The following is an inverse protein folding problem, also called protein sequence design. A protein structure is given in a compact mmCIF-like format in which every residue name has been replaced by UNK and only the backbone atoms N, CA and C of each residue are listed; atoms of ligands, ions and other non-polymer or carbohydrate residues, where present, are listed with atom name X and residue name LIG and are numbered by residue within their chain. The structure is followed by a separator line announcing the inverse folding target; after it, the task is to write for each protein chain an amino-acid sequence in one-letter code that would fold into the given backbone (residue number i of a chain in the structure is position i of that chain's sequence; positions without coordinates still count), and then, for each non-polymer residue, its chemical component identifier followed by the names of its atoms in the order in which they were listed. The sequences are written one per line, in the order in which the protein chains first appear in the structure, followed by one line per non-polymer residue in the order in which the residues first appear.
data_IF_203671299798
#
_entry.id   IF_203671299798
#
_cell.length_a   1.000
_cell.length_b   1.000
_cell.length_c   1.000
_cell.angle_alpha   90.00
_cell.angle_beta   90.00
_cell.angle_gamma   90.00
#
_symmetry.space_group_name_H-M   'P 1'
#
loop_
_entity.id
_entity.type
_entity.pdbx_description
1 polymer ?
#
# COMPACT_ATOMS: atom_id res chain seq x y z
N UNK A 1 -23.43 -29.62 4.93
CA UNK A 1 -23.58 -28.91 3.91
C UNK A 1 -22.64 -27.57 4.16
N UNK A 2 -22.25 -27.09 3.76
CA UNK A 2 -21.19 -25.78 3.59
C UNK A 2 -22.56 -24.96 3.06
N UNK A 3 -22.72 -23.82 3.91
CA UNK A 3 -23.21 -22.54 3.57
C UNK A 3 -23.04 -21.98 2.40
N UNK A 4 -23.82 -21.81 1.46
CA UNK A 4 -23.19 -20.75 0.23
C UNK A 4 -22.24 -19.73 0.53
N UNK A 5 -21.34 -18.95 -0.05
CA UNK A 5 -20.83 -17.76 0.06
C UNK A 5 -21.57 -17.11 0.05
N UNK A 6 -21.37 -15.69 1.29
CA UNK A 6 -22.40 -15.06 1.24
C UNK A 6 -22.24 -13.79 -0.08
N UNK A 7 -23.62 -13.54 -0.53
CA UNK A 7 -23.44 -12.50 -1.53
C UNK A 7 -22.74 -11.35 -1.77
N UNK A 8 -22.32 -10.59 -2.62
CA UNK A 8 -21.43 -9.26 -1.92
C UNK A 8 -22.41 -8.46 -1.75
N UNK A 9 -22.24 -7.79 -0.65
CA UNK A 9 -23.20 -6.43 -0.15
C UNK A 9 -23.22 -5.92 -1.35
N UNK A 10 -22.16 -5.17 -2.21
CA UNK A 10 -22.16 -4.07 -3.45
C UNK A 10 -21.43 -4.47 -4.79
N UNK A 11 -22.38 -4.33 -5.58
CA UNK A 11 -21.48 -4.56 -7.01
C UNK A 11 -21.34 -3.56 -7.76
N UNK A 12 -20.00 -2.77 -7.27
CA UNK A 12 -19.22 -1.56 -8.16
C UNK A 12 -18.81 -2.08 -9.96
N UNK A 13 -20.06 -1.32 -10.19
CA UNK A 13 -19.72 -0.84 -11.62
C UNK A 13 -18.92 0.33 -12.09
N UNK A 14 -18.91 0.55 -13.38
CA UNK A 14 -18.28 1.63 -13.94
C UNK A 14 -16.64 1.71 -14.34
N UNK A 15 -16.06 0.84 -13.84
CA UNK A 15 -14.34 0.40 -14.16
C UNK A 15 -14.89 -0.25 -15.27
N UNK A 16 -14.00 -0.01 -16.47
CA UNK A 16 -14.10 -0.47 -17.99
C UNK A 16 -12.43 -1.73 -18.21
N UNK A 17 -11.95 -1.63 -16.73
CA UNK A 17 -10.32 -2.15 -17.11
C UNK A 17 -10.01 -3.31 -15.36
N UNK A 18 -9.03 -4.26 -15.78
CA UNK A 18 -8.79 -4.38 -14.39
C UNK A 18 -8.82 -3.38 -13.32
N UNK A 19 -9.08 -3.83 -12.26
CA UNK A 19 -8.60 -3.25 -10.88
C UNK A 19 -7.33 -3.68 -10.23
N UNK A 20 -6.39 -2.73 -9.86
CA UNK A 20 -5.68 -2.34 -9.37
C UNK A 20 -5.18 -2.37 -7.98
N UNK A 21 -5.54 -1.45 -7.52
CA UNK A 21 -5.53 -1.20 -5.87
C UNK A 21 -7.36 -0.60 -5.44
N UNK A 22 -7.44 -0.98 -4.36
CA UNK A 22 -8.91 -0.50 -4.01
C UNK A 22 -8.57 0.12 -2.16
N UNK A 23 -9.14 0.95 -1.96
CA UNK A 23 -9.41 1.95 -0.21
C UNK A 23 -10.15 2.56 -0.16
N UNK A 24 -10.33 2.11 1.05
CA UNK A 24 -11.73 3.04 2.13
C UNK A 24 -11.13 3.93 2.22
N UNK A 25 -12.04 5.36 2.28
CA UNK A 25 -12.35 6.57 2.90
C UNK A 25 -12.93 6.03 4.14
N UNK A 26 -12.28 6.25 5.05
CA UNK A 26 -12.78 6.37 6.38
C UNK A 26 -12.39 8.29 6.79
N UNK A 27 -13.59 9.34 7.20
CA UNK A 27 -13.69 10.31 7.99
C UNK A 27 -13.96 10.18 9.08
N UNK A 28 -12.91 10.59 9.98
CA UNK A 28 -12.68 10.25 11.34
C UNK A 28 -13.69 10.70 12.40
N UNK A 29 -13.97 12.05 12.00
CA UNK A 29 -14.77 13.37 12.79
C UNK A 29 -15.94 13.67 12.19
N UNK A 30 -16.81 12.95 11.92
CA UNK A 30 -18.41 14.07 11.33
C UNK A 30 -19.30 13.12 11.58
N UNK A 31 -20.86 13.51 11.94
CA UNK A 31 -21.69 12.44 11.74
C UNK A 31 -21.94 12.00 10.79
N UNK A 32 -21.34 10.93 10.38
CA UNK A 32 -21.72 10.41 9.19
C UNK A 32 -21.50 10.85 7.70
N UNK A 33 -20.22 10.85 7.38
CA UNK A 33 -20.08 11.30 6.22
C UNK A 33 -20.68 10.05 5.18
N UNK A 34 -20.44 10.26 3.58
CA UNK A 34 -21.18 9.05 3.01
C UNK A 34 -19.51 8.34 2.44
N UNK A 35 -19.95 6.92 3.23
CA UNK A 35 -18.57 5.66 2.98
C UNK A 35 -18.39 5.92 1.50
N UNK A 36 -17.19 6.29 1.12
CA UNK A 36 -16.89 6.98 0.34
C UNK A 36 -15.53 5.45 -0.14
N UNK A 37 -15.62 5.22 -1.43
CA UNK A 37 -14.55 3.76 -1.66
C UNK A 37 -14.05 4.56 -3.08
N UNK A 38 -12.78 4.33 -2.97
CA UNK A 38 -12.08 4.37 -4.56
C UNK A 38 -11.65 3.33 -5.01
N UNK A 39 -11.17 2.82 -6.12
CA UNK A 39 -10.45 1.65 -7.40
C UNK A 39 -9.37 2.27 -8.08
N UNK A 40 -8.35 2.07 -8.25
CA UNK A 40 -7.56 2.25 -9.19
C UNK A 40 -7.20 1.15 -10.58
N UNK A 41 -7.95 1.42 -11.67
CA UNK A 41 -8.10 0.44 -13.16
C UNK A 41 -6.75 0.55 -13.71
N UNK A 42 -6.58 -0.18 -14.71
CA UNK A 42 -6.27 -0.14 -15.94
C UNK A 42 -6.34 1.02 -17.20
N UNK A 43 -8.02 1.52 -17.08
CA UNK A 43 -8.48 2.71 -17.62
C UNK A 43 -7.92 4.17 -17.40
N UNK A 44 -6.83 3.76 -17.09
CA UNK A 44 -6.00 5.61 -16.56
C UNK A 44 -6.92 6.48 -15.88
N UNK A 45 -7.76 5.58 -14.56
CA UNK A 45 -8.87 6.28 -13.85
C UNK A 45 -8.74 5.77 -12.23
N UNK A 46 -8.90 6.51 -11.25
CA UNK A 46 -9.23 6.89 -10.00
C UNK A 46 -10.55 6.91 -10.09
N UNK A 47 -11.45 5.59 -9.94
CA UNK A 47 -13.34 5.77 -9.69
C UNK A 47 -13.50 5.98 -8.20
N UNK A 48 -14.36 6.75 -8.24
CA UNK A 48 -15.16 6.81 -6.40
C UNK A 48 -16.22 5.98 -6.37
N UNK A 49 -16.91 5.73 -4.98
CA UNK A 49 -18.24 5.19 -5.27
C UNK A 49 -18.90 5.87 -3.52
N UNK A 50 -19.61 5.87 -3.85
CA UNK A 50 -20.54 6.41 -2.51
C UNK A 50 -21.29 5.18 -1.91
N UNK A 51 -20.68 4.54 -0.87
CA UNK A 51 -21.64 3.14 -0.60
C UNK A 51 -22.64 3.67 0.25
N UNK A 52 -22.61 4.89 1.37
CA UNK A 52 -23.81 5.18 2.43
C UNK A 52 -25.34 5.04 1.57
N UNK A 53 -25.13 5.15 0.38
CA UNK A 53 -26.82 5.25 -0.37
C UNK A 53 -27.57 3.96 -1.27
N UNK A 54 -26.04 2.85 -0.91
CA UNK A 54 -26.11 1.76 -1.94
C UNK A 54 -26.36 1.59 -2.72
N UNK A 55 -25.51 2.85 -3.33
CA UNK A 55 -25.31 2.93 -5.06
C UNK A 55 -23.87 2.45 -5.62
N UNK A 56 -23.87 1.48 -6.51
CA UNK A 56 -22.71 1.19 -7.15
C UNK A 56 -22.49 1.71 -8.40
N UNK A 57 -23.18 2.94 -8.95
CA UNK A 57 -22.19 3.91 -9.60
C UNK A 57 -21.03 4.48 -9.40
N UNK A 58 -20.27 4.97 -10.27
CA UNK A 58 -19.01 5.97 -10.13
C UNK A 58 -19.83 7.28 -10.03
N UNK A 59 -19.70 8.20 -8.01
CA UNK A 59 -20.08 8.96 -8.44
C UNK A 59 -18.34 10.43 -8.68
N UNK A 60 -17.54 9.87 -8.73
CA UNK A 60 -16.26 10.66 -9.24
C UNK A 60 -15.02 9.88 -10.20
N UNK A 61 -14.74 11.14 -10.81
CA UNK A 61 -13.45 9.87 -11.34
C UNK A 61 -12.32 10.78 -11.56
N UNK A 62 -11.02 10.76 -11.37
CA UNK A 62 -9.73 11.43 -11.11
C UNK A 62 -8.90 10.49 -12.89
N UNK A 63 -8.30 11.34 -13.44
CA UNK A 63 -7.67 11.12 -14.58
C UNK A 63 -6.13 10.34 -13.88
N UNK A 64 -5.58 9.59 -14.36
CA UNK A 64 -4.00 9.42 -13.76
C UNK A 64 -3.15 9.18 -15.31
N UNK A 65 -2.07 9.72 -15.07
CA UNK A 65 -1.44 9.96 -16.23
C UNK A 65 -0.15 8.46 -17.23
N UNK A 66 -0.64 7.81 -16.12
CA UNK A 66 0.06 6.91 -16.20
C UNK A 66 -0.29 5.30 -15.69
N UNK A 67 -0.21 3.93 -16.33
CA UNK A 67 -0.25 2.94 -15.99
C UNK A 67 0.97 2.01 -15.58
N UNK A 68 1.02 2.39 -14.52
CA UNK A 68 2.12 2.11 -13.70
C UNK A 68 1.89 0.52 -12.76
N UNK A 69 2.56 -0.59 -12.59
CA UNK A 69 2.14 -1.04 -11.32
C UNK A 69 2.18 -0.61 -10.06
N UNK A 70 2.52 0.58 -9.97
CA UNK A 70 2.43 1.28 -8.62
C UNK A 70 0.89 1.33 -7.87
N UNK A 71 0.33 1.10 -6.97
CA UNK A 71 -0.81 1.35 -6.35
C UNK A 71 -1.07 2.58 -5.68
N UNK A 72 -1.94 3.39 -5.85
CA UNK A 72 -1.97 5.03 -4.97
C UNK A 72 -1.75 4.61 -3.74
N UNK A 73 -1.28 5.47 -3.27
CA UNK A 73 -1.29 5.77 -1.90
C UNK A 73 -2.49 6.97 -1.04
N UNK A 74 -3.51 6.49 -0.08
CA UNK A 74 -4.10 7.41 0.19
C UNK A 74 -4.47 7.60 1.80
N UNK A 75 -4.00 9.34 2.02
CA UNK A 75 -4.14 9.37 3.53
C UNK A 75 -5.72 10.17 3.77
N UNK A 76 -6.24 9.22 4.53
CA UNK A 76 -7.43 10.29 5.12
C UNK A 76 -6.97 10.82 6.41
N UNK A 77 -6.63 12.05 6.44
CA UNK A 77 -7.00 13.52 7.86
C UNK A 77 -7.79 14.36 7.02
N UNK A 78 -7.82 15.35 8.08
CA UNK A 78 -8.61 16.57 7.49
C UNK A 78 -8.61 16.59 6.13
N UNK A 79 -7.74 17.15 5.32
CA UNK A 79 -7.39 16.95 3.77
C UNK A 79 -7.27 15.05 3.34
N UNK A 80 -8.16 14.90 2.64
CA UNK A 80 -7.83 13.51 2.08
C UNK A 80 -7.17 13.89 0.88
N UNK A 81 -6.08 13.29 0.90
CA UNK A 81 -4.63 13.47 -0.10
C UNK A 81 -4.66 12.14 -0.69
N UNK A 82 -4.27 11.73 -1.95
CA UNK A 82 -4.08 10.74 -2.62
C UNK A 82 -2.47 10.89 -3.81
N UNK A 83 -1.56 10.18 -3.01
CA UNK A 83 -0.54 10.05 -3.85
C UNK A 83 -1.02 8.98 -4.86
N UNK A 84 0.14 9.33 -6.06
CA UNK A 84 0.14 8.50 -7.29
C UNK A 84 1.14 8.94 -7.90
N UNK A 85 1.26 7.96 -8.98
CA UNK A 85 2.29 8.28 -10.12
C UNK A 85 2.30 9.42 -11.01
N UNK A 86 3.07 9.91 -11.20
CA UNK A 86 3.00 11.10 -11.99
C UNK A 86 3.26 10.62 -13.97
N UNK A 87 3.02 12.17 -14.35
CA UNK A 87 3.25 12.12 -15.82
C UNK A 87 4.89 11.34 -16.46
N UNK A 88 5.98 11.55 -15.84
CA UNK A 88 7.38 10.59 -16.24
C UNK A 88 6.82 9.70 -15.17
N UNK A 89 7.78 8.41 -15.94
CA UNK A 89 7.77 7.53 -15.20
C UNK A 89 8.39 7.64 -13.63
N UNK A 90 9.06 7.82 -13.28
CA UNK A 90 9.82 8.06 -12.25
C UNK A 90 9.31 9.19 -10.62
N UNK A 91 8.59 9.81 -11.32
CA UNK A 91 7.60 10.96 -10.82
C UNK A 91 6.34 10.63 -9.95
N UNK A 92 6.23 11.36 -8.63
CA UNK A 92 4.75 10.76 -8.02
C UNK A 92 4.20 12.13 -8.00
N UNK A 93 3.01 12.45 -7.97
CA UNK A 93 2.40 13.42 -7.54
C UNK A 93 1.20 13.34 -6.37
N UNK A 94 1.14 13.97 -5.60
CA UNK A 94 0.37 14.23 -4.75
C UNK A 94 -0.95 15.41 -4.67
N UNK A 95 -2.27 14.93 -4.54
CA UNK A 95 -3.81 15.25 -4.99
C UNK A 95 -4.51 15.35 -3.61
N UNK A 96 -4.96 16.86 -3.20
CA UNK A 96 -5.93 17.35 -2.42
C UNK A 96 -7.53 16.42 -3.47
N UNK A 97 -8.02 15.37 -3.09
CA UNK A 97 -9.30 14.89 -3.68
C UNK A 97 -10.36 15.89 -3.31
N UNK A 98 -10.45 17.18 -2.35
CA UNK A 98 -11.60 17.69 -2.16
C UNK A 98 -11.16 19.13 -3.28
N UNK A 99 -10.50 19.45 -3.38
CA UNK A 99 -10.15 20.99 -4.40
C UNK A 99 -9.66 20.25 -5.86
N UNK A 100 -9.48 18.63 -5.77
CA UNK A 100 -9.11 17.93 -6.92
C UNK A 100 -7.66 18.97 -7.48
N UNK A 101 -6.65 19.52 -6.65
CA UNK A 101 -4.94 20.19 -7.13
C UNK A 101 -4.43 19.09 -6.63
N UNK A 102 -3.58 19.25 -7.71
CA UNK A 102 -2.21 19.11 -7.19
C UNK A 102 -1.34 19.81 -5.98
N UNK A 103 -1.11 19.24 -5.11
CA UNK A 103 -0.08 19.89 -3.90
C UNK A 103 1.29 19.57 -3.76
N UNK A 104 1.93 18.39 -4.75
CA UNK A 104 2.88 18.23 -4.88
C UNK A 104 3.20 17.55 -5.96
N UNK A 105 4.59 17.27 -6.70
CA UNK A 105 4.79 16.92 -7.31
C UNK A 105 6.58 16.45 -7.23
N UNK A 106 6.42 15.61 -6.89
CA UNK A 106 8.17 14.70 -6.54
C UNK A 106 8.72 14.07 -7.59
N UNK A 107 10.14 15.09 -8.15
CA UNK A 107 10.66 14.36 -9.42
C UNK A 107 11.82 14.48 -9.12
N UNK A 108 12.51 13.28 -8.88
CA UNK A 108 14.29 13.50 -9.23
C UNK A 108 14.98 13.98 -10.05
N UNK A 109 16.31 14.28 -9.63
CA UNK A 109 16.88 15.24 -9.99
C UNK A 109 17.33 14.72 -11.65
N UNK A 110 16.99 15.91 -12.56
CA UNK A 110 17.60 15.33 -13.76
C UNK A 110 18.73 14.55 -13.69
N UNK A 111 18.82 13.39 -14.74
CA UNK A 111 20.29 12.69 -14.79
C UNK A 111 20.21 11.29 -13.77
N UNK A 112 19.23 11.30 -12.94
CA UNK A 112 19.04 10.28 -11.70
C UNK A 112 18.29 9.13 -12.55
N UNK A 113 19.03 7.81 -13.13
CA UNK A 113 18.46 6.68 -13.49
C UNK A 113 17.58 5.82 -12.38
N UNK A 114 16.95 6.33 -11.93
CA UNK A 114 15.91 5.99 -10.66
C UNK A 114 15.05 4.61 -11.14
N UNK A 115 14.57 4.65 -12.04
CA UNK A 115 13.91 4.08 -13.36
C UNK A 115 12.49 4.24 -12.68
N UNK A 116 11.20 3.86 -12.63
CA UNK A 116 10.01 3.68 -12.86
C UNK A 116 9.70 3.65 -11.09
N UNK A 117 8.42 4.48 -10.62
CA UNK A 117 7.76 4.35 -9.45
C UNK A 117 7.66 3.02 -9.22
N UNK A 118 7.71 1.99 -8.20
CA UNK A 118 6.97 1.05 -8.29
C UNK A 118 6.09 0.78 -6.93
N UNK A 119 6.57 1.48 -5.70
CA UNK A 119 5.64 1.19 -4.64
C UNK A 119 5.32 2.52 -3.80
N UNK A 120 4.14 3.23 -3.66
CA UNK A 120 4.25 4.33 -2.81
C UNK A 120 3.12 4.08 -1.50
N UNK A 121 4.19 5.08 -0.21
CA UNK A 121 3.36 5.42 1.40
C UNK A 121 3.40 6.91 1.40
N UNK A 122 1.99 6.96 1.62
CA UNK A 122 2.02 8.59 2.29
C UNK A 122 1.73 8.66 3.59
N UNK A 123 1.95 9.21 4.38
CA UNK A 123 1.70 9.66 6.01
C UNK A 123 1.66 10.65 6.31
N UNK A 124 1.25 10.75 7.38
CA UNK A 124 1.18 12.27 8.01
C UNK A 124 1.81 12.09 10.03
N UNK A 125 3.16 12.65 9.80
CA UNK A 125 3.57 12.53 11.02
C UNK A 125 2.63 13.20 12.15
N UNK A 126 2.77 12.49 13.48
CA UNK A 126 2.09 12.93 14.46
C UNK A 126 2.05 14.52 14.84
N UNK A 127 3.44 14.99 14.77
CA UNK A 127 3.90 16.31 15.14
C UNK A 127 2.73 17.47 14.43
N UNK A 128 1.95 16.83 13.98
CA UNK A 128 1.47 18.07 12.97
C UNK A 128 2.41 18.91 11.74
N UNK A 129 3.05 18.28 11.67
CA UNK A 129 4.27 18.62 10.69
C UNK A 129 3.34 18.19 9.18
N UNK A 130 4.07 18.65 7.90
CA UNK A 130 3.61 18.36 6.70
C UNK A 130 3.60 17.17 6.41
N UNK A 131 2.74 16.53 5.10
CA UNK A 131 2.77 14.72 5.19
C UNK A 131 4.10 14.87 4.42
N UNK A 132 4.60 13.52 4.94
CA UNK A 132 5.28 12.77 3.97
C UNK A 132 5.35 11.44 3.08
N UNK A 133 6.32 11.18 2.09
CA UNK A 133 6.19 10.35 1.08
C UNK A 133 7.30 9.03 1.01
N UNK A 134 6.96 7.80 1.23
CA UNK A 134 7.89 7.04 1.02
C UNK A 134 7.81 6.40 0.09
N UNK A 135 8.97 6.34 -1.43
CA UNK A 135 9.00 6.32 -2.55
C UNK A 135 10.03 5.03 -2.85
N UNK A 136 9.19 3.43 -3.17
CA UNK A 136 10.39 2.84 -3.74
C UNK A 136 10.41 2.52 -5.47
N UNK A 137 11.33 2.63 -5.73
CA UNK A 137 12.31 2.85 -7.54
C UNK A 137 12.28 1.74 -8.02
N UNK A 138 12.45 1.07 -9.26
CA UNK A 138 12.78 0.28 -10.04
C UNK A 138 14.38 -0.36 -9.81
N UNK A 139 15.44 0.87 -9.25
CA UNK A 139 16.67 0.81 -9.11
C UNK A 139 16.66 0.07 -7.37
N UNK A 140 15.93 -0.30 -6.87
CA UNK A 140 16.03 -1.25 -5.59
C UNK A 140 16.05 0.15 -4.38
N UNK A 141 16.05 1.33 -4.90
CA UNK A 141 16.01 2.44 -3.77
C UNK A 141 14.97 2.75 -3.06
N UNK A 142 14.85 2.98 -1.79
CA UNK A 142 13.80 3.81 -1.08
C UNK A 142 13.66 4.85 -0.72
N UNK A 143 12.93 5.94 -0.79
CA UNK A 143 13.23 7.19 -1.15
C UNK A 143 12.05 8.10 0.02
N UNK A 144 12.45 8.82 1.25
CA UNK A 144 11.58 9.98 1.44
C UNK A 144 11.68 11.18 0.98
N UNK A 145 10.47 11.87 0.99
CA UNK A 145 10.40 12.91 0.84
C UNK A 145 9.63 13.72 1.43
N UNK A 146 9.58 14.87 1.38
CA UNK A 146 8.57 16.21 1.87
C UNK A 146 7.51 16.62 0.99
N UNK A 147 6.41 16.53 1.16
CA UNK A 147 5.45 16.68 -0.07
C UNK A 147 5.35 17.96 -0.42
N UNK A 148 5.37 19.15 0.41
CA UNK A 148 4.96 20.50 0.13
C UNK A 148 5.78 21.29 0.07
N UNK A 149 7.30 20.82 0.71
CA UNK A 149 8.88 21.14 0.25
C UNK A 149 8.70 20.83 -1.45
N UNK A 150 8.43 19.65 -1.74
CA UNK A 150 8.99 18.70 -2.88
C UNK A 150 10.46 18.65 -2.91
N UNK A 151 10.31 18.14 -1.63
CA UNK A 151 11.87 17.90 -1.71
C UNK A 151 12.62 16.60 -1.02
N UNK A 152 13.71 16.00 -1.71
CA UNK A 152 14.50 15.03 -1.16
C UNK A 152 14.79 14.91 -0.06
N UNK A 153 14.41 14.24 0.93
CA UNK A 153 15.07 14.64 2.20
C UNK A 153 16.26 13.40 2.41
N UNK A 154 15.70 12.25 1.98
CA UNK A 154 16.72 11.00 1.93
C UNK A 154 16.55 9.52 1.18
N UNK A 155 17.47 9.03 0.74
CA UNK A 155 17.82 7.90 0.00
C UNK A 155 18.37 7.07 0.14
N UNK A 156 17.73 5.27 0.27
CA UNK A 156 19.04 3.79 0.66
C UNK A 156 18.64 3.04 -0.70
N UNK A 157 19.65 2.42 -0.58
CA UNK A 157 19.99 1.54 -1.50
C UNK A 157 19.13 0.70 -0.66
N UNK A 158 17.96 -0.19 -0.91
CA UNK A 158 17.35 -1.39 0.05
C UNK A 158 17.62 -2.83 -0.70
N UNK A 159 17.64 -2.71 -1.93
CA UNK A 159 17.91 -4.06 -2.57
C UNK A 159 18.32 -3.71 -4.27
N UNK A 160 18.90 -4.69 -4.86
CA UNK A 160 19.52 -4.80 -6.04
C UNK A 160 19.11 -4.66 -7.06
N UNK A 161 17.19 -5.18 -7.14
CA UNK A 161 16.37 -5.19 -7.94
C UNK A 161 15.06 -4.54 -7.25
N UNK A 162 13.95 -4.47 -8.51
CA UNK A 162 12.93 -3.29 -8.00
C UNK A 162 12.49 -3.53 -6.57
N UNK A 163 12.04 -2.19 -6.14
CA UNK A 163 11.05 -2.28 -4.76
C UNK A 163 9.69 -2.48 -4.95
N UNK A 164 9.48 -4.07 -5.14
CA UNK A 164 7.93 -4.29 -5.76
C UNK A 164 6.59 -3.89 -4.59
N UNK A 165 6.91 -3.98 -3.39
CA UNK A 165 5.90 -3.04 -2.22
C UNK A 165 6.64 -2.87 -1.34
N UNK A 166 6.18 -1.96 0.00
CA UNK A 166 6.33 -1.55 0.89
C UNK A 166 5.31 -0.88 1.73
N UNK A 167 5.85 -1.21 3.08
CA UNK A 167 4.91 -0.51 4.10
C UNK A 167 5.50 0.58 5.38
N UNK A 168 4.74 1.17 6.13
CA UNK A 168 5.68 1.89 7.08
C UNK A 168 4.78 1.78 8.38
N UNK A 169 4.89 1.79 9.41
CA UNK A 169 4.82 1.97 10.51
C UNK A 169 5.43 3.49 11.41
N UNK A 170 4.26 4.11 11.30
CA UNK A 170 4.58 5.66 11.81
C UNK A 170 5.00 5.79 12.98
N UNK A 171 4.51 4.92 13.92
CA UNK A 171 4.71 4.92 15.52
C UNK A 171 6.07 4.35 15.92
N UNK A 172 6.24 3.51 15.22
CA UNK A 172 7.92 3.02 15.64
C UNK A 172 9.08 3.66 14.28
N UNK A 173 8.44 4.78 13.58
CA UNK A 173 9.24 4.68 12.46
C UNK A 173 10.78 3.87 11.98
N UNK A 174 9.23 2.87 11.49
CA UNK A 174 10.04 1.47 10.92
C UNK A 174 9.45 0.89 9.79
N UNK A 175 10.11 1.00 9.01
CA UNK A 175 9.51 0.20 7.34
C UNK A 175 9.81 -1.08 6.85
N UNK A 176 9.40 -1.61 6.31
CA UNK A 176 9.76 -2.86 5.59
C UNK A 176 9.46 -2.51 3.90
N UNK A 177 10.21 -3.27 3.06
CA UNK A 177 10.35 -3.25 1.51
C UNK A 177 10.53 -4.53 0.93
N UNK A 178 9.79 -5.15 0.34
CA UNK A 178 9.75 -6.47 -0.54
C UNK A 178 10.16 -6.22 -2.31
N UNK A 179 11.06 -7.20 -2.77
CA UNK A 179 11.87 -7.14 -4.33
C UNK A 179 11.41 -8.31 -4.67
N UNK A 180 11.51 -8.36 -5.78
CA UNK A 180 12.10 -10.33 -6.52
C UNK A 180 12.88 -10.57 -6.13
N UNK A 181 13.84 -10.04 -5.22
CA UNK A 181 14.87 -11.24 -4.84
C UNK A 181 14.39 -11.58 -3.37
N UNK A 182 15.21 -12.10 -2.83
CA UNK A 182 14.58 -13.58 -1.20
C UNK A 182 14.77 -12.58 0.14
N UNK A 183 15.24 -11.32 -0.29
CA UNK A 183 14.57 -10.39 0.98
C UNK A 183 13.83 -9.48 1.21
N UNK A 184 13.50 -9.68 2.27
CA UNK A 184 13.22 -8.16 3.42
C UNK A 184 13.73 -7.28 3.69
N UNK A 185 13.81 -6.23 3.02
CA UNK A 185 14.72 -4.99 4.05
C UNK A 185 13.80 -4.29 5.01
N UNK A 186 14.15 -4.18 5.86
CA UNK A 186 14.22 -3.69 6.96
C UNK A 186 15.06 -2.32 7.49
N UNK A 187 13.93 -1.08 7.30
CA UNK A 187 14.11 0.20 7.52
C UNK A 187 14.17 1.02 8.74
N UNK A 188 15.03 2.10 9.33
CA UNK A 188 14.33 3.17 9.93
C UNK A 188 14.56 4.63 9.84
N UNK A 189 13.68 5.27 10.48
CA UNK A 189 13.82 6.71 10.02
C UNK A 189 13.98 7.16 11.10
N UNK A 190 15.16 7.64 11.35
CA UNK A 190 15.50 8.70 12.43
C UNK A 190 15.12 10.19 12.97
N UNK A 191 15.02 10.62 14.21
CA UNK A 191 14.73 12.18 14.56
C UNK A 191 14.92 12.76 13.55
N UNK A 192 16.04 13.05 12.92
CA UNK A 192 17.17 13.62 11.78
C UNK A 192 16.11 13.44 10.44
N UNK A 193 15.20 12.49 10.46
CA UNK A 193 14.62 12.23 8.94
C UNK A 193 15.60 11.49 7.97
N UNK A 194 16.31 11.14 8.86
CA UNK A 194 17.58 10.08 7.70
C UNK A 194 16.85 8.14 7.99
N UNK A 195 16.44 8.19 6.64
CA UNK A 195 16.17 6.62 6.34
C UNK A 195 17.35 5.53 6.48
N UNK A 196 17.35 4.69 7.67
CA UNK A 196 18.63 3.77 7.97
C UNK A 196 18.43 2.13 7.52
N UNK A 197 19.12 1.52 7.03
CA UNK A 197 19.09 -0.05 6.45
C UNK A 197 19.49 -1.00 7.88
N UNK A 198 18.52 -1.53 8.38
CA UNK A 198 18.38 -2.00 10.10
C UNK A 198 18.69 -3.50 10.04
N UNK A 199 18.26 -4.35 9.24
CA UNK A 199 18.10 -5.63 8.92
C UNK A 199 17.57 -6.15 7.83
N UNK A 200 18.42 -7.02 7.00
CA UNK A 200 17.60 -7.95 5.92
C UNK A 200 17.04 -9.58 6.21
N UNK A 201 15.88 -9.83 6.11
CA UNK A 201 15.29 -11.32 6.14
C UNK A 201 14.95 -11.83 5.36
N UNK A 202 15.85 -12.53 4.83
CA UNK A 202 16.08 -13.54 3.91
C UNK A 202 15.20 -14.51 4.36
N UNK A 203 14.29 -14.98 2.90
CA UNK A 203 12.97 -15.81 2.54
C UNK A 203 14.10 -17.33 1.94
N UNK A 204 13.07 -18.13 1.84
CA UNK A 204 13.66 -19.35 1.17
C UNK A 204 13.38 -19.01 -0.34
N UNK A 205 12.11 -18.92 -0.51
CA UNK A 205 11.75 -18.51 -2.57
C UNK A 205 11.98 -16.59 -2.62
N UNK A 206 12.61 -16.57 -4.15
CA UNK A 206 12.95 -15.45 -4.56
C UNK A 206 11.20 -14.60 -4.60
N UNK A 207 11.23 -13.33 -4.83
CA UNK A 207 9.86 -12.69 -5.40
C UNK A 207 8.41 -12.00 -4.04
N UNK A 208 8.81 -11.00 -3.53
CA UNK A 208 7.95 -10.84 -3.05
C UNK A 208 6.73 -9.67 -3.81
N UNK A 209 5.60 -10.03 -3.64
CA UNK A 209 4.78 -9.13 -4.90
C UNK A 209 4.00 -8.24 -3.54
N UNK A 210 4.09 -8.41 -2.77
CA UNK A 210 3.11 -7.15 -1.67
C UNK A 210 3.46 -7.49 -0.40
N UNK A 211 3.67 -6.00 0.82
CA UNK A 211 3.70 -6.73 2.16
C UNK A 211 3.01 -5.90 2.76
N UNK A 212 2.31 -5.99 3.58
CA UNK A 212 1.20 -5.30 4.67
C UNK A 212 1.87 -5.60 5.88
N UNK A 213 1.15 -4.39 6.83
CA UNK A 213 1.76 -4.24 8.30
C UNK A 213 -0.10 -4.26 8.97
N UNK A 214 -0.12 -5.41 10.15
CA UNK A 214 -1.32 -5.05 10.45
C UNK A 214 -1.19 -4.11 11.45
N UNK A 215 -2.68 -3.14 11.29
CA UNK A 215 -3.16 -1.87 12.09
C UNK A 215 -2.27 -2.17 13.19
N UNK A 216 -2.46 -2.94 14.66
CA UNK A 216 -1.83 -3.13 15.55
C UNK A 216 -0.43 -3.13 16.01
N UNK A 217 0.35 -3.30 14.64
CA UNK A 217 1.85 -3.52 14.38
C UNK A 217 2.52 -4.25 15.03
N UNK A 218 2.03 -5.52 14.91
CA UNK A 218 2.17 -6.66 15.83
C UNK A 218 2.58 -7.87 14.92
N UNK A 219 2.37 -7.98 13.51
CA UNK A 219 2.49 -8.73 12.51
C UNK A 219 2.63 -8.28 11.02
N UNK A 220 3.32 -8.30 10.22
CA UNK A 220 3.24 -8.40 8.52
C UNK A 220 3.50 -9.90 8.14
N UNK A 221 2.51 -9.52 6.76
CA UNK A 221 2.16 -10.34 5.62
C UNK A 221 2.73 -10.02 4.40
N UNK A 222 3.63 -10.81 3.62
CA UNK A 222 4.47 -11.01 2.20
C UNK A 222 2.95 -12.37 1.57
N UNK A 223 2.88 -11.03 0.19
CA UNK A 223 2.56 -11.96 -1.03
C UNK A 223 4.16 -12.30 -1.83
N UNK A 224 4.10 -13.94 -1.87
CA UNK A 224 4.81 -14.44 -2.21
C UNK A 224 4.88 -14.99 -4.10
N UNK A 225 5.72 -14.39 -4.82
CA UNK A 225 5.09 -15.50 -6.15
C UNK A 225 5.49 -17.30 -6.15
N UNK A 226 5.96 -17.36 -4.93
CA UNK A 226 5.97 -19.01 -4.71
C UNK A 226 4.91 -19.35 -4.48
N UNK A 227 3.94 -18.47 -4.27
CA UNK A 227 1.98 -19.35 -4.18
C UNK A 227 1.77 -19.10 -2.49
N UNK A 228 3.15 -18.42 -1.95
CA UNK A 228 2.71 -18.26 0.01
C UNK A 228 2.32 -16.76 0.20
N UNK A 229 1.63 -17.50 1.74
CA UNK A 229 1.58 -15.73 2.16
C UNK A 229 2.44 -16.37 3.11
N UNK A 230 3.70 -15.12 3.85
CA UNK A 230 4.39 -15.58 5.11
C UNK A 230 3.86 -14.45 5.93
N UNK A 231 4.12 -15.05 7.56
CA UNK A 231 3.27 -14.07 8.87
C UNK A 231 4.64 -13.77 9.40
N UNK A 232 4.97 -12.41 9.61
CA UNK A 232 6.10 -12.19 10.70
C UNK A 232 5.53 -11.51 11.95
N UNK A 233 6.21 -12.10 13.12
CA UNK A 233 6.14 -11.00 14.13
C UNK A 233 7.18 -9.60 13.59
N UNK A 234 6.26 -8.43 13.41
CA UNK A 234 7.07 -7.04 13.14
C UNK A 234 8.23 -6.52 14.23
N UNK A 235 7.95 -6.69 15.46
CA UNK A 235 9.03 -6.29 16.39
C UNK A 235 10.29 -6.97 15.94
N UNK A 236 10.53 -7.85 15.90
CA UNK A 236 11.80 -8.85 15.57
C UNK A 236 12.37 -9.65 14.17
N UNK A 237 11.13 -9.54 13.29
CA UNK A 237 10.69 -10.48 12.11
C UNK A 237 11.12 -11.63 11.94
N UNK A 238 10.56 -12.10 13.22
CA UNK A 238 10.34 -13.44 13.60
C UNK A 238 8.87 -14.01 12.47
N UNK A 239 9.46 -15.53 12.06
CA UNK A 239 8.66 -15.73 10.61
C UNK A 239 7.63 -16.72 12.09
N UNK A 240 6.62 -16.79 11.78
CA UNK A 240 5.13 -17.31 12.71
C UNK A 240 4.30 -18.48 11.81
N UNK A 241 3.99 -17.87 10.72
CA UNK A 241 3.36 -19.01 10.00
C UNK A 241 3.73 -18.67 8.30
N UNK A 242 3.19 -19.79 7.49
CA UNK A 242 3.55 -19.90 6.15
C UNK A 242 2.61 -20.09 5.52
N UNK A 243 1.82 -19.75 5.13
CA UNK A 243 -0.08 -20.14 4.53
C UNK A 243 -0.02 -20.56 3.11
N UNK A 244 -0.58 -22.09 2.89
CA UNK A 244 -0.47 -22.68 1.99
C UNK A 244 -1.69 -23.18 1.13
N UNK A 245 -2.48 -22.80 0.13
CA UNK A 245 -3.62 -22.47 -0.03
C UNK A 245 -3.53 -22.39 -2.00
N UNK A 246 -2.92 -21.39 -2.03
CA UNK A 246 -2.78 -20.94 -3.81
C UNK A 246 -1.59 -21.86 -4.55
N UNK A 247 -2.89 -22.08 -5.86
CA UNK A 247 -1.83 -22.67 -6.50
C UNK A 247 -0.49 -21.86 -7.65
N UNK A 248 -0.92 -20.65 -7.78
CA UNK A 248 -0.42 -19.54 -8.39
C UNK A 248 0.51 -18.45 -7.71
N UNK A 249 1.32 -17.52 -8.50
CA UNK A 249 1.29 -16.58 -7.25
C UNK A 249 0.52 -15.57 -6.47
N UNK A 250 0.78 -14.72 -5.90
CA UNK A 250 -0.10 -14.46 -4.70
C UNK A 250 0.86 -13.00 -5.15
N UNK A 251 -0.38 -12.02 -5.29
CA UNK A 251 -0.48 -10.76 -5.70
C UNK A 251 -0.27 -9.44 -4.84
N UNK A 252 -1.01 -9.37 -4.09
CA UNK A 252 -1.62 -8.82 -2.56
C UNK A 252 -1.99 -9.79 -1.69
N UNK A 253 -1.89 -9.06 -0.84
CA UNK A 253 -2.34 -9.08 1.08
C UNK A 253 -2.46 -7.76 1.49
N UNK A 254 -3.74 -7.95 2.52
CA UNK A 254 -4.69 -6.92 3.32
C UNK A 254 -5.33 -7.21 4.29
N UNK A 255 -5.26 -6.71 5.56
CA UNK A 255 -5.79 -6.71 7.02
C UNK A 255 -6.51 -5.89 6.77
N UNK A 256 -7.72 -6.65 7.08
CA UNK A 256 -9.43 -5.98 7.63
C UNK A 256 -8.81 -5.02 9.06
N UNK A 257 -9.35 -3.50 8.82
CA UNK A 257 -9.18 -2.76 9.99
C UNK A 257 -9.97 -2.81 10.79
N UNK A 258 -10.76 -3.90 11.56
CA UNK A 258 -11.25 -4.31 12.88
C UNK A 258 -10.46 -4.08 14.04
N UNK A 259 -11.25 -3.53 15.02
CA UNK A 259 -10.99 -3.13 16.34
C UNK A 259 -10.64 -3.99 17.08
N UNK A 260 -12.14 -5.25 16.80
CA UNK A 260 -12.11 -6.24 18.01
C UNK A 260 -10.85 -7.12 17.42
N UNK A 261 -10.20 -7.66 18.05
CA UNK A 261 -8.91 -9.00 17.87
C UNK A 261 -9.06 -10.04 16.93
N UNK A 262 -10.33 -10.94 17.62
CA UNK A 262 -10.65 -11.64 17.12
C UNK A 262 -11.15 -11.62 15.70
N UNK A 263 -12.12 -10.54 15.02
CA UNK A 263 -12.41 -10.34 13.62
C UNK A 263 -11.11 -9.88 12.86
N UNK A 264 -10.33 -9.80 13.12
CA UNK A 264 -8.92 -9.18 12.48
C UNK A 264 -8.85 -10.47 11.05
N UNK A 265 -9.38 -10.15 9.96
CA UNK A 265 -9.02 -10.67 8.92
C UNK A 265 -7.39 -10.71 8.01
N UNK A 266 -6.95 -11.25 7.83
CA UNK A 266 -5.89 -11.33 6.35
C UNK A 266 -6.50 -11.51 4.95
N UNK A 267 -6.77 -11.15 4.10
CA UNK A 267 -6.89 -11.48 2.32
C UNK A 267 -5.68 -11.45 1.74
N UNK A 268 -5.79 -12.76 1.07
CA UNK A 268 -4.91 -12.92 -0.29
C UNK A 268 -5.45 -12.88 -1.19
N UNK A 269 -5.09 -12.21 -2.38
CA UNK A 269 -5.30 -12.33 -3.68
C UNK A 269 -4.15 -13.00 -4.32
N UNK A 270 -4.72 -13.52 -5.57
CA UNK A 270 -3.79 -14.65 -6.08
C UNK A 270 -4.34 -14.66 -7.83
N UNK A 271 -3.00 -14.47 -8.74
CA UNK A 271 -3.21 -15.32 -10.17
C UNK A 271 -4.10 -16.60 -10.37
N UNK A 272 -4.48 -17.60 -9.24
CA UNK A 272 -5.30 -18.66 -9.12
C UNK A 272 -6.42 -18.18 -9.60
N UNK A 273 -7.19 -17.00 -9.22
CA UNK A 273 -8.68 -16.34 -9.90
C UNK A 273 -8.91 -16.62 -8.12
N UNK A 274 -8.26 -17.08 -7.20
CA UNK A 274 -8.71 -16.80 -5.60
C UNK A 274 -8.65 -16.04 -5.24
N UNK A 275 -9.90 -15.32 -3.95
CA UNK A 275 -9.11 -14.71 -2.77
C UNK A 275 -9.19 -15.89 -1.95
N UNK A 276 -8.35 -15.85 -0.64
CA UNK A 276 -8.16 -16.75 0.56
C UNK A 276 -8.76 -15.99 1.62
N UNK A 277 -8.94 -15.72 2.92
CA UNK A 277 -9.33 -15.01 3.81
C UNK A 277 -9.04 -15.93 4.81
N UNK A 278 -8.15 -15.49 5.82
CA UNK A 278 -7.83 -16.01 6.84
C UNK A 278 -8.30 -15.35 8.32
N UNK A 279 -8.36 -16.10 9.31
CA UNK A 279 -8.32 -16.00 10.69
C UNK A 279 -7.06 -15.47 11.39
N UNK A 280 -6.80 -14.45 11.85
CA UNK A 280 -5.74 -14.46 11.97
C UNK A 280 -5.50 -14.38 13.64
N UNK A 281 -4.90 -14.96 14.33
CA UNK A 281 -5.44 -15.17 16.04
C UNK A 281 -3.81 -13.72 16.35
N UNK A 282 -5.25 -13.62 17.41
CA UNK A 282 -4.07 -12.29 18.44
C UNK A 282 -3.76 -12.84 19.46
N UNK A 283 -2.35 -12.96 18.88
CA UNK A 283 -1.62 -13.43 20.39
C UNK A 283 -1.51 -12.53 21.59
N UNK A 284 -2.04 -12.95 22.59
CA UNK A 284 -2.56 -12.26 23.68
C UNK A 284 -0.99 -11.90 24.19
#
# INVERSE_FOLDING_TARGET
MSLPPPDPKFDLRGIGAEVSSLHFHCRVHKPCPPLLFSGQGRDLQIHTWNLAEGRNEVTDSIAVDSVGFCKCSLLNNENCLLAMPGKESSQVQVIDLASKKIIGCMDPVADSNWGMVMCIKLWQPKSGSSPLLIVGYEDGSVVLWHVLEQKLMTRIMCHKEPVMSLDFDCMNAKGVSGSSEKILSVWTLDEQQNLKTCKAQEIVNPGIADVALRQDRKILATAGWDCRVRIFGWKKMKPLAVLQYHSASVHCVAFSDHNIPEERLLAAGSKDHRISIWSMYSQT
#
